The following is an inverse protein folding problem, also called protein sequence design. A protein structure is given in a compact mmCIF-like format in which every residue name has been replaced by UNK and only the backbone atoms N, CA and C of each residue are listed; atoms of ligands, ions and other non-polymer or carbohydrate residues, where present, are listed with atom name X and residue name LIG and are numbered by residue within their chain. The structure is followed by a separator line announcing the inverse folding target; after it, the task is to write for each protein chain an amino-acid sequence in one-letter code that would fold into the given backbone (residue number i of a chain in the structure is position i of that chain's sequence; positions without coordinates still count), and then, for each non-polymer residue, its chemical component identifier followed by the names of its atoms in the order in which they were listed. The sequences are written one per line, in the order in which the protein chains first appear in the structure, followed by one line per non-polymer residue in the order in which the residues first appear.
data_IF_995748619237
#
_entry.id   IF_995748619237
#
_cell.length_a   1.000
_cell.length_b   1.000
_cell.length_c   1.000
_cell.angle_alpha   90.00
_cell.angle_beta   90.00
_cell.angle_gamma   90.00
#
_symmetry.space_group_name_H-M   'P 1'
#
loop_
_entity.id
_entity.type
_entity.pdbx_description
1 polymer ?
#
# COMPACT_ATOMS: atom_id res chain seq x y z
N UNK A 1 -21.20 36.70 8.58
CA UNK A 1 -21.74 37.66 7.50
C UNK A 1 -20.09 37.74 6.65
N UNK A 2 -19.02 38.03 7.44
CA UNK A 2 -17.95 38.48 6.49
C UNK A 2 -17.37 37.22 6.18
N UNK A 3 -16.83 36.01 6.63
CA UNK A 3 -16.46 34.57 6.08
C UNK A 3 -16.91 33.86 4.64
N UNK A 4 -18.70 34.19 4.18
CA UNK A 4 -19.13 33.47 3.01
C UNK A 4 -19.02 34.63 2.17
N UNK A 5 -18.41 35.73 2.53
CA UNK A 5 -18.12 37.00 0.99
C UNK A 5 -17.12 37.34 0.95
N UNK A 6 -15.78 36.67 2.51
CA UNK A 6 -14.20 36.68 1.82
C UNK A 6 -13.96 35.63 1.29
N UNK A 7 -14.10 34.70 1.95
CA UNK A 7 -13.52 33.14 0.73
C UNK A 7 -14.80 32.24 0.87
N UNK A 8 -16.06 32.39 0.51
CA UNK A 8 -16.82 31.21 -0.25
C UNK A 8 -17.49 30.45 1.12
N UNK A 9 -16.76 30.64 2.13
CA UNK A 9 -16.89 29.04 3.26
C UNK A 9 -18.32 29.73 4.07
N UNK A 10 -19.35 29.13 4.15
CA UNK A 10 -20.40 29.05 5.21
C UNK A 10 -19.98 27.84 5.89
N UNK A 11 -20.41 27.79 7.25
CA UNK A 11 -20.75 27.32 8.90
C UNK A 11 -20.65 25.72 8.26
N UNK A 12 -22.20 25.59 7.51
CA UNK A 12 -22.41 24.40 7.09
C UNK A 12 -21.99 23.82 6.01
N UNK A 13 -20.71 24.50 5.47
CA UNK A 13 -20.24 24.04 3.90
C UNK A 13 -19.32 22.64 5.05
N UNK A 14 -18.99 21.36 4.33
CA UNK A 14 -17.97 20.84 4.72
C UNK A 14 -16.78 21.25 4.16
N UNK A 15 -15.72 21.21 5.43
CA UNK A 15 -14.33 21.64 5.27
C UNK A 15 -13.53 20.99 4.14
N UNK A 16 -13.83 20.33 3.10
CA UNK A 16 -13.14 19.45 2.58
C UNK A 16 -13.39 19.99 1.77
N UNK A 17 -12.09 20.03 0.45
CA UNK A 17 -11.86 20.67 -0.82
C UNK A 17 -11.55 20.13 -1.89
N UNK A 18 -12.25 19.56 -2.71
CA UNK A 18 -12.13 19.15 -3.87
C UNK A 18 -10.95 19.47 -4.86
N UNK A 19 -9.50 18.87 -4.41
CA UNK A 19 -8.49 19.05 -5.43
C UNK A 19 -8.25 18.99 -6.84
N UNK A 20 -8.90 17.75 -7.17
CA UNK A 20 -9.20 17.03 -8.60
C UNK A 20 -9.13 15.90 -8.73
N UNK A 21 -8.30 15.25 -9.71
CA UNK A 21 -7.98 13.63 -9.82
C UNK A 21 -6.82 13.56 -10.91
N UNK A 22 -6.20 12.53 -11.13
CA UNK A 22 -5.05 12.37 -11.56
C UNK A 22 -5.29 10.79 -12.03
N UNK A 23 -4.53 10.21 -13.44
CA UNK A 23 -4.79 9.47 -14.13
C UNK A 23 -3.03 8.52 -13.78
N UNK A 24 -2.86 7.41 -13.08
CA UNK A 24 -1.71 6.79 -13.05
C UNK A 24 -1.22 5.72 -13.94
N UNK A 25 -0.95 6.32 -14.93
CA UNK A 25 -0.66 5.76 -16.48
C UNK A 25 0.62 4.48 -15.78
N UNK A 26 1.30 3.84 -16.65
CA UNK A 26 2.70 2.84 -16.48
C UNK A 26 3.33 3.79 -16.73
N UNK A 27 4.46 3.84 -15.75
CA UNK A 27 5.41 4.26 -15.32
C UNK A 27 5.66 5.68 -14.71
N UNK A 28 4.24 6.00 -14.21
CA UNK A 28 4.20 7.28 -13.68
C UNK A 28 4.32 6.85 -11.75
N UNK A 29 4.96 8.25 -11.52
CA UNK A 29 5.04 8.17 -10.14
C UNK A 29 4.26 8.89 -8.95
N UNK A 30 3.08 8.93 -8.35
CA UNK A 30 2.60 9.77 -7.35
C UNK A 30 2.58 9.92 -6.33
N UNK A 31 3.22 11.22 -5.67
CA UNK A 31 3.68 11.47 -3.80
C UNK A 31 2.68 12.21 -4.05
N UNK A 32 2.15 12.28 -2.44
CA UNK A 32 0.80 12.90 -1.83
C UNK A 32 1.01 12.61 -0.16
N UNK A 33 0.51 13.57 0.61
CA UNK A 33 0.59 13.47 2.15
C UNK A 33 -0.11 12.51 2.24
N UNK A 34 -0.13 11.52 3.74
CA UNK A 34 -1.11 10.67 3.85
C UNK A 34 -2.94 11.37 4.58
N UNK A 35 -2.25 12.86 4.75
CA UNK A 35 -3.33 13.60 5.40
C UNK A 35 -4.37 13.68 4.25
N UNK A 36 -4.28 13.49 2.91
CA UNK A 36 -4.99 14.08 1.80
C UNK A 36 -5.54 12.64 2.05
N UNK A 37 -7.54 12.86 2.00
CA UNK A 37 -8.36 11.96 1.86
C UNK A 37 -7.97 11.85 0.38
N UNK A 38 -7.91 10.76 -0.33
CA UNK A 38 -7.50 10.08 -1.68
C UNK A 38 -8.62 8.53 -1.68
N UNK A 39 -8.99 8.28 -3.24
CA UNK A 39 -9.39 7.11 -3.52
C UNK A 39 -8.66 6.83 -4.60
N UNK A 40 -9.13 5.35 -4.90
CA UNK A 40 -8.89 4.84 -6.12
C UNK A 40 -10.03 4.12 -6.87
N UNK A 41 -10.24 4.82 -7.86
CA UNK A 41 -11.21 4.72 -8.53
C UNK A 41 -11.37 3.38 -9.45
N UNK A 42 -12.25 2.42 -9.11
CA UNK A 42 -12.33 1.01 -9.88
C UNK A 42 -11.78 1.52 -11.33
N UNK A 43 -11.15 0.43 -11.90
CA UNK A 43 -11.17 0.32 -13.54
C UNK A 43 -11.05 -1.05 -13.77
N UNK A 44 -11.45 -1.51 -15.35
CA UNK A 44 -11.51 -2.72 -15.90
C UNK A 44 -10.73 -2.64 -17.02
N UNK A 45 -10.58 -3.59 -17.78
CA UNK A 45 -9.91 -3.86 -19.00
C UNK A 45 -10.66 -3.37 -20.23
N UNK A 46 -9.94 -2.31 -21.11
CA UNK A 46 -11.07 -1.89 -22.15
C UNK A 46 -11.59 -2.71 -23.16
N UNK A 47 -10.82 -3.89 -23.05
CA UNK A 47 -11.77 -5.38 -23.72
C UNK A 47 -11.35 -6.16 -22.55
N UNK A 48 -12.22 -7.26 -21.54
CA UNK A 48 -12.27 -8.24 -21.31
C UNK A 48 -11.84 -9.23 -21.85
N UNK A 49 -12.15 -9.32 -22.80
CA UNK A 49 -11.68 -10.67 -23.23
C UNK A 49 -10.17 -10.79 -23.61
N UNK A 50 -9.01 -9.99 -23.70
CA UNK A 50 -7.51 -9.98 -23.36
C UNK A 50 -6.87 -10.13 -21.69
N UNK A 51 -6.05 -10.53 -21.94
CA UNK A 51 -5.25 -10.28 -20.75
C UNK A 51 -4.67 -8.85 -20.53
N UNK A 52 -4.58 -8.45 -19.14
CA UNK A 52 -4.10 -7.64 -18.23
C UNK A 52 -4.03 -7.37 -17.29
N UNK A 53 -3.18 -6.55 -16.35
CA UNK A 53 -3.33 -6.41 -15.03
C UNK A 53 -2.32 -5.29 -14.58
N UNK A 54 -2.95 -4.92 -13.49
CA UNK A 54 -2.20 -3.45 -13.15
C UNK A 54 -1.58 -3.57 -11.65
N UNK A 55 0.11 -3.36 -11.71
CA UNK A 55 0.56 -3.80 -10.41
C UNK A 55 1.00 -2.23 -10.00
N UNK A 56 0.60 -1.99 -9.02
CA UNK A 56 1.22 -0.75 -7.93
C UNK A 56 2.15 -1.04 -6.96
N UNK A 57 3.43 -0.16 -6.87
CA UNK A 57 3.67 -0.41 -5.92
C UNK A 57 3.91 0.91 -4.54
N UNK A 58 3.75 0.48 -3.69
CA UNK A 58 3.70 1.85 -2.63
C UNK A 58 4.42 2.06 -1.72
N UNK A 59 5.26 3.13 -1.54
CA UNK A 59 5.84 3.46 -0.61
C UNK A 59 5.16 3.99 0.74
N UNK A 60 5.18 4.06 1.82
CA UNK A 60 4.95 4.62 3.09
C UNK A 60 6.29 5.23 3.61
N UNK A 61 6.37 6.58 3.66
CA UNK A 61 7.35 7.23 4.17
C UNK A 61 7.02 7.57 5.55
N UNK A 62 7.50 7.60 6.42
CA UNK A 62 7.61 7.33 8.30
C UNK A 62 8.19 8.53 8.79
N UNK A 63 7.69 9.17 9.68
CA UNK A 63 9.04 10.05 10.59
C UNK A 63 9.63 9.48 11.06
N UNK A 64 11.11 10.20 10.44
CA UNK A 64 12.22 10.17 10.93
C UNK A 64 12.90 10.21 12.06
N UNK A 65 12.13 10.77 12.89
CA UNK A 65 12.01 11.12 14.35
C UNK A 65 12.20 9.68 15.09
N UNK A 66 11.12 9.00 14.13
CA UNK A 66 10.54 7.57 15.30
C UNK A 66 11.13 6.33 14.38
N UNK A 67 12.38 5.79 15.16
CA UNK A 67 13.05 4.91 14.46
C UNK A 67 12.05 3.43 14.64
N UNK A 68 11.92 2.98 13.15
CA UNK A 68 11.69 1.43 13.09
C UNK A 68 12.39 1.06 12.50
N UNK A 69 12.33 -0.21 12.17
CA UNK A 69 13.00 -0.87 11.43
C UNK A 69 13.05 -1.27 9.96
N UNK A 70 14.28 -0.92 9.36
CA UNK A 70 14.31 -0.23 8.10
C UNK A 70 14.44 -1.53 7.07
N UNK A 71 13.59 -1.24 6.00
CA UNK A 71 13.88 -2.65 4.91
C UNK A 71 15.15 -2.76 4.67
N UNK A 72 16.35 -2.11 4.85
CA UNK A 72 17.67 -2.48 4.85
C UNK A 72 18.20 -3.02 5.55
N UNK A 73 17.59 -3.75 6.73
CA UNK A 73 17.73 -4.77 7.95
C UNK A 73 17.14 -6.27 7.85
N UNK A 74 16.09 -5.93 6.88
CA UNK A 74 15.29 -7.43 6.41
C UNK A 74 15.76 -8.01 5.46
N UNK A 75 16.07 -9.15 6.01
CA UNK A 75 16.69 -10.14 5.11
C UNK A 75 15.67 -10.67 4.23
N UNK A 76 16.16 -11.29 2.65
CA UNK A 76 15.12 -11.87 1.98
C UNK A 76 13.76 -12.55 2.67
N UNK A 77 12.68 -12.13 2.52
CA UNK A 77 11.30 -13.18 3.13
C UNK A 77 10.86 -14.22 1.97
N UNK A 78 11.65 -14.21 0.41
CA UNK A 78 10.84 -14.95 -0.44
C UNK A 78 11.74 -16.33 -0.34
N UNK A 79 11.39 -17.39 -0.36
CA UNK A 79 12.05 -19.15 -0.01
C UNK A 79 13.17 -18.90 -1.54
N UNK A 80 12.04 -18.54 -2.63
CA UNK A 80 13.48 -18.53 -3.62
C UNK A 80 14.82 -17.78 -4.23
N UNK A 81 14.64 -16.65 -2.92
CA UNK A 81 15.51 -15.79 -2.82
C UNK A 81 16.97 -16.59 -2.40
N UNK A 82 16.49 -17.64 -1.59
CA UNK A 82 17.94 -18.50 -0.75
C UNK A 82 18.43 -19.56 -1.35
N UNK A 83 17.66 -19.77 -2.67
CA UNK A 83 18.28 -20.33 -3.36
C UNK A 83 20.06 -20.64 -3.96
N UNK A 84 20.22 -19.16 -4.31
CA UNK A 84 21.37 -18.60 -5.32
C UNK A 84 22.36 -18.47 -3.64
N UNK A 85 21.76 -18.67 -2.44
CA UNK A 85 22.97 -18.80 -1.50
C UNK A 85 22.93 -20.15 -1.03
N UNK A 86 22.07 -20.92 -0.96
CA UNK A 86 22.51 -22.32 -0.59
C UNK A 86 22.98 -23.13 -1.70
N UNK A 87 22.75 -22.53 -3.44
CA UNK A 87 24.01 -23.26 -3.81
C UNK A 87 25.57 -23.17 -3.39
N UNK A 88 25.61 -22.21 -2.70
CA UNK A 88 27.31 -22.11 -2.11
C UNK A 88 27.86 -22.60 -0.72
N UNK A 89 26.45 -23.83 -0.48
CA UNK A 89 26.73 -24.15 0.92
C UNK A 89 27.12 -25.88 0.34
N UNK A 90 27.29 -26.34 2.00
CA UNK A 90 27.23 -28.23 1.22
C UNK A 90 25.91 -28.82 1.51
N UNK A 91 24.82 -27.84 1.45
CA UNK A 91 23.80 -28.20 2.04
C UNK A 91 23.33 -28.51 0.12
N UNK A 92 22.64 -30.16 0.53
CA UNK A 92 22.38 -30.56 -1.04
C UNK A 92 20.73 -29.98 -1.45
N UNK A 93 20.60 -29.88 -2.40
CA UNK A 93 19.43 -29.52 -3.32
C UNK A 93 18.46 -30.33 -3.02
N UNK A 94 18.01 -31.12 -2.30
CA UNK A 94 16.98 -31.74 -1.98
C UNK A 94 16.84 -31.05 -0.53
N UNK A 95 17.37 -30.67 0.18
CA UNK A 95 17.44 -30.49 1.70
C UNK A 95 16.79 -28.75 1.36
N UNK A 96 16.97 -27.99 0.02
CA UNK A 96 16.96 -26.42 0.11
C UNK A 96 15.90 -26.62 1.06
N UNK A 97 14.74 -26.71 0.55
CA UNK A 97 13.15 -26.18 0.90
C UNK A 97 13.24 -26.62 2.94
N UNK A 98 13.41 -28.24 3.18
CA UNK A 98 13.68 -28.12 4.23
C UNK A 98 14.37 -27.13 5.43
N UNK A 99 15.27 -26.83 4.61
CA UNK A 99 16.30 -26.03 5.66
C UNK A 99 16.07 -24.36 5.38
N UNK A 100 15.26 -23.69 4.55
CA UNK A 100 14.63 -22.69 4.14
C UNK A 100 13.72 -22.55 5.59
N UNK A 101 12.69 -23.30 5.92
CA UNK A 101 11.44 -23.73 7.05
C UNK A 101 12.22 -23.10 7.89
N UNK A 102 13.93 -23.52 8.06
CA UNK A 102 14.20 -23.17 9.90
C UNK A 102 14.83 -21.46 9.48
N UNK A 103 14.87 -20.50 8.49
CA UNK A 103 15.08 -19.15 8.88
C UNK A 103 13.82 -18.69 8.86
N UNK A 104 14.03 -17.40 9.84
CA UNK A 104 12.97 -17.05 10.46
C UNK A 104 12.99 -15.29 9.79
N UNK A 105 11.84 -15.60 9.30
CA UNK A 105 11.32 -14.68 8.68
C UNK A 105 10.85 -14.66 7.11
N UNK A 106 11.20 -16.30 6.65
CA UNK A 106 11.46 -16.47 5.57
C UNK A 106 9.34 -17.01 5.86
N UNK A 107 8.97 -16.82 3.98
CA UNK A 107 7.25 -16.18 4.69
C UNK A 107 7.10 -16.88 2.85
N UNK A 108 6.27 -18.18 3.08
CA UNK A 108 5.36 -18.58 2.16
C UNK A 108 4.57 -17.28 1.00
N UNK A 109 4.04 -17.14 0.06
CA UNK A 109 3.69 -16.77 -1.16
C UNK A 109 2.03 -16.60 -0.15
N UNK A 110 1.70 -17.99 0.03
CA UNK A 110 0.65 -17.57 1.23
C UNK A 110 0.08 -16.74 1.83
N UNK A 111 1.27 -16.70 3.14
CA UNK A 111 1.32 -16.11 4.33
C UNK A 111 1.84 -15.02 3.93
N UNK A 112 2.38 -14.22 2.96
CA UNK A 112 2.71 -12.95 2.20
C UNK A 112 1.72 -12.25 1.74
N UNK A 113 0.34 -13.26 0.95
CA UNK A 113 -0.59 -12.80 1.04
C UNK A 113 -2.12 -12.46 1.97
N UNK A 114 -1.69 -13.61 2.99
CA UNK A 114 -2.46 -13.63 4.00
C UNK A 114 -2.24 -12.21 4.48
N UNK A 115 -1.03 -11.63 4.84
CA UNK A 115 -0.82 -10.55 5.55
C UNK A 115 -0.94 -9.04 4.69
N UNK A 116 -0.94 -9.31 3.34
CA UNK A 116 -1.03 -8.32 2.77
C UNK A 116 -2.61 -8.05 2.83
N UNK A 117 -3.58 -9.05 2.58
CA UNK A 117 -5.18 -9.37 2.96
C UNK A 117 -5.55 -8.55 4.36
N UNK A 118 -4.79 -9.00 5.34
CA UNK A 118 -5.11 -8.52 6.40
C UNK A 118 -4.47 -6.79 6.72
N UNK A 119 -3.39 -6.07 6.34
CA UNK A 119 -2.89 -4.64 5.50
C UNK A 119 -4.16 -4.08 4.91
N UNK A 120 -5.03 -4.75 3.93
CA UNK A 120 -6.16 -4.22 3.10
C UNK A 120 -7.02 -3.78 3.87
N UNK A 121 -7.44 -4.83 4.59
CA UNK A 121 -8.71 -4.76 5.95
C UNK A 121 -8.25 -3.89 7.24
N UNK A 122 -7.44 -3.52 7.47
CA UNK A 122 -6.86 -2.51 8.51
C UNK A 122 -6.85 -1.40 7.98
N UNK A 123 -6.57 -0.82 6.40
CA UNK A 123 -6.40 0.26 5.73
C UNK A 123 -7.45 0.77 6.07
N UNK A 124 -8.36 -0.28 4.73
CA UNK A 124 -9.98 -0.05 4.84
C UNK A 124 -10.70 0.20 6.11
N UNK A 125 -10.51 0.36 7.32
CA UNK A 125 -11.16 0.23 8.72
C UNK A 125 -10.67 1.65 9.01
N UNK A 126 -9.80 2.17 8.94
CA UNK A 126 -8.95 3.54 9.28
C UNK A 126 -9.60 4.23 8.28
N UNK A 127 -9.23 4.23 7.31
CA UNK A 127 -9.88 4.92 5.75
C UNK A 127 -11.81 5.31 6.21
N UNK A 128 -12.19 4.21 6.99
CA UNK A 128 -13.77 4.65 7.35
C UNK A 128 -13.92 5.58 8.05
N UNK A 129 -12.77 4.83 8.98
CA UNK A 129 -13.36 5.70 10.21
C UNK A 129 -12.71 7.29 10.02
N UNK A 130 -11.78 7.77 9.33
CA UNK A 130 -11.22 8.89 9.03
C UNK A 130 -12.09 9.55 8.04
N UNK A 131 -12.68 9.03 7.29
CA UNK A 131 -14.07 9.87 6.25
C UNK A 131 -15.05 9.91 7.19
N UNK A 132 -15.35 9.24 8.64
CA UNK A 132 -16.59 9.66 8.89
C UNK A 132 -16.47 10.92 10.05
N UNK A 133 -15.18 10.28 10.93
CA UNK A 133 -14.82 11.66 11.75
C UNK A 133 -13.75 12.86 11.77
N UNK A 134 -12.93 12.77 9.82
CA UNK A 134 -12.39 13.65 9.62
C UNK A 134 -12.31 14.54 8.78
N UNK A 135 -12.89 13.65 7.64
CA UNK A 135 -13.15 14.57 6.35
C UNK A 135 -14.21 14.67 6.08
N UNK A 136 -15.66 14.34 6.90
CA UNK A 136 -16.43 14.81 6.65
C UNK A 136 -17.51 14.41 5.70
N UNK A 137 -16.61 13.78 4.42
CA UNK A 137 -17.22 13.73 3.12
C UNK A 137 -16.90 12.07 3.12
N UNK A 138 -18.35 11.07 2.56
CA UNK A 138 -17.87 10.16 2.01
C UNK A 138 -17.44 10.23 0.62
N UNK A 139 -16.75 9.08 0.26
CA UNK A 139 -16.51 8.83 -1.47
C UNK A 139 -18.17 8.31 -2.01
N UNK A 140 -18.54 9.77 -3.14
CA UNK A 140 -19.62 9.01 -3.88
C UNK A 140 -19.12 8.10 -4.76
#
# INVERSE_FOLDING_TARGET
MYWKDVYGIDLESPHNQYIGSLEVSNGRCVVYPNRYQHKEQSFELADPTQPGHCKVLTFFVVDPACRIVSTAHVAPQQPQWYNSSLDKTPILPELWNDATQYIQGVQSPAEAKHYRDELTSDRTRITAAYNTYRYEQAYS
#
